data_IF_099161747155
#
_entry.id   IF_099161747155
#
_cell.length_a   1.000
_cell.length_b   1.000
_cell.length_c   1.000
_cell.angle_alpha   90.00
_cell.angle_beta   90.00
_cell.angle_gamma   90.00
#
_symmetry.space_group_name_H-M   'P 1'
#
loop_
_entity.id
_entity.type
_entity.pdbx_description
1 polymer ?
#
# COMPACT_ATOMS: atom_id res chain seq x y z
N UNK A 1 49.01 29.40 29.32
CA UNK A 1 47.50 28.83 28.28
C UNK A 1 47.97 28.68 27.11
N UNK A 2 47.22 27.81 26.63
CA UNK A 2 46.58 26.72 25.38
C UNK A 2 45.83 25.52 26.23
N UNK A 3 44.68 25.93 25.61
CA UNK A 3 43.48 24.93 26.06
C UNK A 3 43.60 24.07 24.92
N UNK A 4 43.28 22.78 25.43
CA UNK A 4 43.60 21.39 24.53
C UNK A 4 42.19 21.23 24.32
N UNK A 5 42.02 21.38 22.89
CA UNK A 5 40.75 21.20 21.78
C UNK A 5 40.13 19.82 21.99
N UNK A 6 39.49 19.66 22.71
CA UNK A 6 38.61 18.13 22.68
C UNK A 6 37.65 18.12 21.32
N UNK A 7 38.46 17.68 20.83
CA UNK A 7 37.51 17.12 19.26
C UNK A 7 36.61 16.44 19.51
N UNK A 8 35.78 16.96 19.86
CA UNK A 8 33.94 16.41 20.20
C UNK A 8 33.69 15.48 18.57
N UNK A 9 34.18 14.28 18.20
CA UNK A 9 33.65 13.61 17.15
C UNK A 9 32.40 12.93 17.50
N UNK A 10 31.70 13.41 17.47
CA UNK A 10 29.64 13.31 17.15
C UNK A 10 30.02 12.28 16.31
N UNK A 11 29.92 11.11 16.50
CA UNK A 11 29.95 9.95 15.67
C UNK A 11 28.14 10.05 15.31
N UNK A 12 28.16 10.56 14.00
CA UNK A 12 26.53 10.21 13.15
C UNK A 12 26.69 9.14 12.62
N UNK A 13 26.14 8.72 13.43
CA UNK A 13 26.05 6.96 13.09
C UNK A 13 24.80 7.56 12.58
N UNK A 14 24.73 6.99 10.60
CA UNK A 14 23.42 6.94 10.04
C UNK A 14 22.20 6.07 10.82
N UNK A 15 21.08 7.32 11.08
CA UNK A 15 19.84 6.19 11.59
C UNK A 15 19.28 5.51 10.29
N UNK A 16 19.95 4.37 10.03
CA UNK A 16 19.19 3.28 9.09
C UNK A 16 17.70 3.47 9.10
N UNK A 17 17.15 4.09 8.42
CA UNK A 17 15.73 4.42 8.15
C UNK A 17 15.09 2.65 7.93
N UNK A 18 15.17 1.59 8.74
CA UNK A 18 14.71 0.31 8.85
C UNK A 18 13.26 0.28 8.33
N UNK A 19 12.88 -0.48 7.22
CA UNK A 19 12.00 -0.79 6.83
C UNK A 19 10.84 -1.99 8.02
N UNK A 20 9.94 -1.53 8.22
CA UNK A 20 9.28 -2.30 9.93
C UNK A 20 7.69 -2.47 9.28
N UNK A 21 7.63 -2.71 7.97
CA UNK A 21 6.50 -3.08 7.09
C UNK A 21 5.83 -4.60 7.53
N UNK A 22 5.09 -5.06 8.18
CA UNK A 22 4.56 -6.20 8.76
C UNK A 22 4.72 -7.45 7.49
N UNK A 23 5.04 -8.57 7.64
CA UNK A 23 5.01 -9.57 6.36
C UNK A 23 3.78 -9.42 5.33
N UNK A 24 2.55 -9.76 6.52
CA UNK A 24 1.34 -9.31 5.43
C UNK A 24 1.03 -8.27 4.56
N UNK A 25 1.45 -6.84 5.07
CA UNK A 25 1.47 -5.20 4.61
C UNK A 25 2.34 -5.83 3.16
N UNK A 26 3.46 -6.58 3.21
CA UNK A 26 4.28 -6.39 1.78
C UNK A 26 3.27 -7.95 1.09
N UNK A 27 2.69 -8.41 1.24
CA UNK A 27 1.80 -9.57 0.64
C UNK A 27 0.68 -8.74 -0.14
N UNK A 28 -0.29 -7.93 0.70
CA UNK A 28 -1.23 -7.30 0.77
C UNK A 28 -0.78 -5.53 -0.67
N UNK A 29 1.03 -5.44 -0.38
CA UNK A 29 1.09 -4.50 -2.04
C UNK A 29 1.47 -5.49 -3.09
N UNK A 30 1.90 -6.99 -2.81
CA UNK A 30 1.88 -7.79 -4.08
C UNK A 30 0.75 -8.55 -4.81
N UNK A 31 -0.46 -8.57 -3.76
CA UNK A 31 -1.25 -9.32 -4.23
C UNK A 31 -2.52 -9.22 -4.08
N UNK A 32 -2.61 -7.68 -3.88
CA UNK A 32 -3.89 -7.18 -3.74
C UNK A 32 -4.92 -7.42 -4.51
N UNK A 33 -5.03 -7.48 -5.75
CA UNK A 33 -6.03 -7.93 -6.33
C UNK A 33 -6.42 -9.20 -6.87
N UNK A 34 -7.27 -9.99 -6.07
CA UNK A 34 -8.03 -10.92 -6.53
C UNK A 34 -8.97 -11.83 -7.22
N UNK A 35 -8.96 -12.19 -8.55
CA UNK A 35 -8.97 -12.13 -10.15
C UNK A 35 -10.81 -12.52 -9.56
N UNK A 36 -11.35 -13.68 -8.50
CA UNK A 36 -12.51 -14.04 -8.02
C UNK A 36 -13.11 -12.64 -7.70
N UNK A 37 -12.64 -11.81 -6.71
CA UNK A 37 -13.57 -10.54 -6.20
C UNK A 37 -13.13 -9.38 -7.39
N UNK A 38 -12.41 -9.13 -8.06
CA UNK A 38 -12.71 -8.50 -8.86
C UNK A 38 -13.54 -8.67 -9.98
N UNK A 39 -13.43 -9.67 -10.71
CA UNK A 39 -14.55 -10.22 -11.38
C UNK A 39 -15.91 -10.43 -11.06
N UNK A 40 -16.02 -10.37 -9.99
CA UNK A 40 -17.38 -10.48 -8.79
C UNK A 40 -18.11 -9.13 -9.42
N UNK A 41 -16.92 -8.05 -8.64
CA UNK A 41 -17.23 -6.43 -8.84
C UNK A 41 -17.96 -5.84 -10.40
N UNK A 42 -16.76 -6.65 -11.19
CA UNK A 42 -17.04 -6.47 -12.64
C UNK A 42 -18.70 -6.99 -12.93
N UNK A 43 -18.91 -7.88 -12.65
CA UNK A 43 -20.14 -8.59 -12.75
C UNK A 43 -21.78 -7.39 -12.14
N UNK A 44 -21.62 -6.84 -11.17
CA UNK A 44 -22.04 -6.25 -10.46
C UNK A 44 -22.49 -4.87 -11.11
N UNK A 45 -21.38 -4.31 -11.61
CA UNK A 45 -21.41 -3.24 -11.85
C UNK A 45 -21.37 -3.55 -13.71
N UNK A 46 -21.89 -4.46 -14.57
CA UNK A 46 -22.07 -4.49 -15.59
C UNK A 46 -20.93 -4.12 -16.59
N UNK A 47 -19.60 -4.51 -16.05
CA UNK A 47 -18.06 -4.32 -17.24
C UNK A 47 -18.25 -5.20 -17.99
N UNK A 48 -18.03 -5.12 -19.44
CA UNK A 48 -17.87 -5.85 -20.62
C UNK A 48 -16.78 -7.14 -20.19
N UNK A 49 -17.39 -8.11 -20.84
CA UNK A 49 -16.93 -9.25 -20.33
C UNK A 49 -15.50 -9.31 -21.37
N UNK A 50 -15.75 -8.66 -22.50
CA UNK A 50 -14.78 -8.64 -23.25
C UNK A 50 -13.54 -7.98 -23.26
N UNK A 51 -13.77 -6.98 -22.04
CA UNK A 51 -12.50 -6.13 -21.27
C UNK A 51 -11.84 -7.00 -20.21
N UNK A 52 -12.34 -7.66 -19.48
CA UNK A 52 -12.05 -8.12 -18.35
C UNK A 52 -10.85 -8.90 -18.27
N UNK A 53 -10.62 -9.53 -19.10
CA UNK A 53 -8.68 -10.05 -19.19
C UNK A 53 -7.70 -8.92 -19.50
N UNK A 54 -8.24 -8.17 -20.38
CA UNK A 54 -7.11 -6.69 -20.12
C UNK A 54 -7.01 -5.97 -18.98
N UNK A 55 -8.10 -5.71 -18.00
CA UNK A 55 -8.26 -5.13 -16.73
C UNK A 55 -7.50 -6.23 -15.94
N UNK A 56 -7.59 -7.18 -15.96
CA UNK A 56 -6.79 -8.08 -15.10
C UNK A 56 -5.38 -8.48 -14.94
N UNK A 57 -4.89 -8.05 -16.71
CA UNK A 57 -3.58 -8.07 -16.36
C UNK A 57 -3.30 -6.68 -16.33
N UNK A 58 -3.81 -5.64 -16.23
CA UNK A 58 -3.14 -4.54 -16.24
C UNK A 58 -2.94 -3.99 -14.61
N UNK A 59 -4.14 -4.57 -13.81
CA UNK A 59 -4.09 -4.70 -12.49
C UNK A 59 -2.33 -5.41 -11.62
N UNK A 60 -2.53 -6.85 -12.38
CA UNK A 60 -1.30 -7.41 -12.01
C UNK A 60 0.20 -6.39 -12.55
N UNK A 61 -0.22 -5.68 -13.73
CA UNK A 61 0.84 -5.05 -13.95
C UNK A 61 1.16 -3.78 -13.40
N UNK A 62 0.23 -3.41 -12.71
CA UNK A 62 0.20 -2.13 -11.62
C UNK A 62 0.52 -2.62 -10.49
N UNK A 63 0.46 -3.92 -9.99
CA UNK A 63 0.83 -4.29 -8.45
C UNK A 63 2.43 -4.47 -8.23
N UNK A 64 2.78 -4.89 -9.81
CA UNK A 64 4.50 -5.41 -9.38
C UNK A 64 5.48 -3.62 -8.96
N UNK A 65 4.49 -2.62 -9.52
CA UNK A 65 4.83 -1.71 -8.88
C UNK A 65 4.46 -1.04 -7.93
N UNK A 66 3.68 -1.61 -7.59
CA UNK A 66 2.91 -1.04 -5.69
C UNK A 66 3.41 -0.45 -4.73
N UNK A 67 4.72 -1.68 -4.22
CA UNK A 67 5.54 -1.15 -3.08
C UNK A 67 6.58 -0.34 -3.94
N UNK A 68 7.11 0.25 -4.96
CA UNK A 68 7.87 1.73 -5.45
C UNK A 68 6.80 2.59 -5.03
N UNK A 69 5.53 2.65 -5.33
CA UNK A 69 5.09 3.90 -5.50
C UNK A 69 4.47 4.08 -3.75
N UNK A 70 3.81 3.21 -2.91
CA UNK A 70 4.00 3.28 -1.48
C UNK A 70 5.23 3.88 -1.32
N UNK A 71 6.39 3.33 -1.50
CA UNK A 71 7.73 4.05 -1.02
C UNK A 71 7.69 5.40 -1.59
N UNK A 72 7.58 5.28 -2.84
CA UNK A 72 7.76 7.33 -3.25
C UNK A 72 6.68 7.79 -2.06
N UNK A 73 5.53 7.53 -2.17
CA UNK A 73 4.49 8.75 -1.75
C UNK A 73 4.30 8.76 -0.19
N UNK A 74 5.10 7.38 0.95
CA UNK A 74 5.59 7.65 1.97
C UNK A 74 6.74 8.69 2.70
N UNK A 75 7.65 8.90 1.41
CA UNK A 75 8.67 10.08 1.86
C UNK A 75 7.83 11.38 1.49
N UNK A 76 6.71 11.73 1.41
CA UNK A 76 5.95 12.81 1.53
C UNK A 76 5.67 13.36 2.81
N UNK A 77 5.62 11.95 3.89
CA UNK A 77 5.36 12.28 5.22
C UNK A 77 6.48 12.43 6.06
N UNK A 78 6.18 13.65 6.96
CA UNK A 78 7.68 14.31 7.71
C UNK A 78 8.36 12.79 8.42
N UNK A 79 7.56 12.09 9.03
CA UNK A 79 8.05 10.78 9.39
C UNK A 79 7.32 9.82 8.69
N UNK A 80 8.19 8.82 7.56
CA UNK A 80 8.04 7.66 7.27
C UNK A 80 6.86 6.47 7.68
N UNK A 81 5.99 6.37 7.53
CA UNK A 81 4.72 5.33 7.73
C UNK A 81 5.66 4.17 7.80
N UNK A 82 6.01 3.93 6.87
CA UNK A 82 6.81 2.37 6.06
C UNK A 82 7.63 2.33 7.47
N UNK A 83 8.80 2.84 8.01
CA UNK A 83 9.78 3.23 9.00
C UNK A 83 9.27 2.77 10.50
N UNK A 84 10.33 2.29 11.32
CA UNK A 84 9.82 2.14 12.75
C UNK A 84 9.75 3.72 13.08
N UNK A 85 9.06 4.06 13.98
CA UNK A 85 7.69 3.09 14.49
C UNK A 85 6.62 2.87 13.03
N UNK A 86 6.06 1.32 12.76
CA UNK A 86 5.40 1.25 11.81
C UNK A 86 4.23 2.15 11.56
N UNK A 87 3.63 2.87 10.62
CA UNK A 87 1.98 3.49 10.99
C UNK A 87 1.04 3.34 10.21
N UNK A 88 0.12 1.69 11.01
CA UNK A 88 -0.53 0.80 10.42
C UNK A 88 -1.58 1.87 9.69
N UNK A 89 -2.33 2.78 10.53
CA UNK A 89 -3.17 3.68 9.93
C UNK A 89 -3.19 4.68 8.76
N UNK A 90 -1.76 5.49 8.83
CA UNK A 90 -1.20 6.11 7.92
C UNK A 90 -0.42 4.84 6.34
N UNK A 91 0.24 3.36 6.43
CA UNK A 91 0.38 2.87 5.58
C UNK A 91 -0.85 1.96 5.05
N UNK A 92 -1.86 2.18 5.99
CA UNK A 92 -3.35 1.55 5.05
C UNK A 92 -3.84 2.56 4.57
N UNK A 93 -3.90 3.83 4.90
CA UNK A 93 -4.57 4.72 3.73
C UNK A 93 -3.47 4.94 2.15
N UNK A 94 -2.24 4.72 2.92
CA UNK A 94 -1.28 4.67 1.44
C UNK A 94 -1.57 3.71 0.53
N UNK A 95 -1.98 2.20 1.23
CA UNK A 95 -2.47 1.15 0.17
C UNK A 95 -3.34 1.46 -0.71
N UNK A 96 -4.44 1.58 0.56
CA UNK A 96 -6.08 1.81 -0.24
C UNK A 96 -5.99 3.02 -1.36
N UNK A 97 -4.71 3.84 -1.18
CA UNK A 97 -5.20 5.22 -2.48
C UNK A 97 -4.16 4.46 -3.54
N UNK A 98 -3.25 3.76 -3.15
CA UNK A 98 -2.38 3.23 -4.16
C UNK A 98 -3.06 1.96 -4.95
N UNK A 99 -3.68 1.67 -4.77
CA UNK A 99 -4.72 0.32 -4.99
C UNK A 99 -5.46 0.83 -5.95
N UNK A 100 -6.49 1.63 -5.43
CA UNK A 100 -7.02 2.82 -6.09
C UNK A 100 -6.79 3.33 -7.10
N UNK A 101 -5.93 3.83 -7.12
CA UNK A 101 -5.34 4.65 -8.25
C UNK A 101 -5.09 3.65 -9.25
N UNK A 102 -4.16 2.44 -8.91
CA UNK A 102 -4.02 1.28 -10.04
C UNK A 102 -5.14 0.95 -10.70
N UNK A 103 -6.29 0.62 -9.65
CA UNK A 103 -7.62 0.00 -10.37
C UNK A 103 -8.43 1.06 -11.36
N UNK A 104 -8.29 2.78 -10.90
CA UNK A 104 -8.76 3.49 -11.89
C UNK A 104 -8.60 3.18 -12.98
N UNK A 105 -6.94 3.50 -13.08
CA UNK A 105 -6.16 3.64 -14.49
C UNK A 105 -6.42 1.94 -15.17
N UNK A 106 -6.41 1.00 -14.46
CA UNK A 106 -6.58 -0.67 -15.22
C UNK A 106 -8.19 -0.29 -15.84
N UNK A 107 -8.83 0.13 -15.58
CA UNK A 107 -10.47 0.57 -15.97
C UNK A 107 -10.16 1.47 -16.73
N UNK A 108 -9.65 2.75 -17.06
CA UNK A 108 -9.57 3.68 -18.17
C UNK A 108 -8.73 3.22 -19.13
N UNK A 109 -7.47 2.17 -18.76
CA UNK A 109 -7.10 1.86 -20.18
C UNK A 109 -7.66 1.05 -20.67
N UNK A 110 -8.53 0.48 -20.61
CA UNK A 110 -9.63 -0.52 -20.92
C UNK A 110 -10.96 -0.14 -21.61
N UNK A 111 -11.01 1.24 -21.55
CA UNK A 111 -12.18 1.93 -22.11
C UNK A 111 -13.48 2.03 -20.83
N UNK A 112 -13.43 1.59 -19.62
CA UNK A 112 -14.18 1.99 -19.03
C UNK A 112 -14.02 2.97 -18.00
N UNK A 113 -15.18 4.48 -18.35
CA UNK A 113 -14.70 5.44 -17.64
C UNK A 113 -16.14 6.43 -16.78
N UNK A 114 -16.77 5.24 -15.96
CA UNK A 114 -17.79 5.61 -14.80
C UNK A 114 -17.29 5.74 -13.34
N UNK A 115 -17.03 7.41 -13.20
CA UNK A 115 -16.25 7.40 -12.07
C UNK A 115 -16.93 6.94 -10.72
N UNK A 116 -18.37 6.61 -10.41
CA UNK A 116 -18.89 6.71 -9.49
C UNK A 116 -18.71 5.16 -9.74
N UNK A 117 -19.13 4.28 -10.77
CA UNK A 117 -19.21 3.21 -10.59
C UNK A 117 -17.75 2.04 -10.19
N UNK A 118 -16.56 3.06 -10.65
CA UNK A 118 -15.59 2.34 -10.43
C UNK A 118 -14.84 2.99 -8.90
N UNK A 119 -15.75 3.80 -8.47
CA UNK A 119 -15.18 4.08 -6.55
C UNK A 119 -15.89 2.75 -6.21
N UNK A 120 -17.17 2.75 -6.38
CA UNK A 120 -18.16 1.77 -5.78
C UNK A 120 -17.70 -0.01 -5.70
N UNK A 121 -16.78 -0.27 -7.19
CA UNK A 121 -16.26 -1.23 -7.21
C UNK A 121 -15.05 -1.28 -6.66
N UNK A 122 -13.99 -0.40 -6.44
CA UNK A 122 -13.46 -0.80 -5.77
C UNK A 122 -13.18 -0.46 -4.27
N UNK A 123 -14.35 0.08 -3.88
CA UNK A 123 -14.89 -0.32 -2.29
C UNK A 123 -15.27 -1.90 -1.87
N UNK A 124 -15.92 -2.13 -3.03
CA UNK A 124 -16.36 -3.47 -2.61
C UNK A 124 -15.39 -4.42 -2.82
N UNK A 125 -14.12 -4.31 -3.81
CA UNK A 125 -12.96 -5.36 -3.75
C UNK A 125 -11.84 -5.00 -2.58
N UNK A 126 -11.75 -3.79 -1.66
CA UNK A 126 -11.41 -3.64 -0.67
C UNK A 126 -11.80 -4.13 0.33
N UNK A 127 -13.27 -4.25 0.98
CA UNK A 127 -13.66 -4.52 1.71
C UNK A 127 -14.43 -6.34 1.76
N UNK A 128 -14.19 -6.81 0.52
CA UNK A 128 -14.57 -8.28 0.39
C UNK A 128 -12.71 -9.12 0.65
N UNK A 129 -11.99 -8.02 0.77
CA UNK A 129 -10.69 -9.15 1.29
C UNK A 129 -10.32 -9.42 2.60
N UNK A 130 -10.23 -10.36 2.87
CA UNK A 130 -10.41 -10.84 4.80
C UNK A 130 -8.88 -10.87 4.74
N UNK A 131 -8.37 -10.23 4.30
CA UNK A 131 -6.38 -9.69 4.72
C UNK A 131 -6.14 -8.18 4.96
N UNK A 132 -7.43 -7.56 4.81
CA UNK A 132 -7.21 -6.50 4.81
C UNK A 132 -7.72 -5.78 6.50
N UNK A 133 -8.15 -6.73 7.08
CA UNK A 133 -8.80 -6.75 8.83
C UNK A 133 -7.59 -7.13 9.11
N UNK A 134 -7.51 -8.57 8.75
CA UNK A 134 -6.27 -9.33 9.72
C UNK A 134 -4.84 -8.82 9.69
N UNK A 135 -4.30 -7.71 8.58
CA UNK A 135 -2.95 -7.20 8.29
C UNK A 135 -3.27 -5.89 9.33
N UNK A 136 -4.57 -5.18 9.45
CA UNK A 136 -4.46 -3.44 9.29
C UNK A 136 -5.11 -3.41 10.34
N UNK A 137 -5.88 -3.97 11.14
CA UNK A 137 -6.56 -3.93 12.14
C UNK A 137 -5.74 -3.77 13.33
N UNK A 138 -6.49 -2.52 14.07
CA UNK A 138 -5.91 -1.68 14.91
C UNK A 138 -4.41 -2.52 15.73
N UNK A 139 -3.35 -1.66 16.18
CA UNK A 139 -1.79 -1.74 16.04
C UNK A 139 -1.92 -2.70 17.31
N UNK A 140 -0.89 -3.76 17.43
CA UNK A 140 -0.48 -4.53 18.78
C UNK A 140 -0.52 -2.43 19.82
N UNK A 141 -1.08 -2.91 20.70
CA UNK A 141 -0.77 -1.74 21.87
C UNK A 141 1.03 -2.32 21.94
N UNK A 142 1.66 -1.28 22.05
CA UNK A 142 3.17 -1.05 21.98
C UNK A 142 3.79 -2.62 22.31
N UNK A 143 4.69 -2.85 21.35
CA UNK A 143 5.84 -4.06 21.62
C UNK A 143 5.53 -5.02 23.25
N UNK A 144 5.35 -6.00 23.07
CA UNK A 144 5.42 -7.11 23.99
C UNK A 144 6.88 -7.22 23.99
N UNK A 145 7.32 -7.12 25.38
CA UNK A 145 8.84 -7.47 25.62
C UNK A 145 9.31 -8.26 25.13
N UNK A 146 10.06 -8.53 24.30
CA UNK A 146 10.86 -9.92 23.75
C UNK A 146 11.57 -10.44 24.92
N UNK A 147 10.92 -11.65 25.32
CA UNK A 147 11.72 -11.95 26.52
C UNK A 147 13.17 -12.66 26.11
#
# INVERSE_FOLDING_TARGET
MKILKIIFLFFLLPLSAYDDRPGCYKDLERNFFNDQIVTTAFGLWTVPKGSWRSILRRLKEGEVNAESIIEKKSKRYSVNPLQNPFQPDVAKALLKETMKQIFIRAMVDSGYFDPASMDKMFDFIWEQDPRIQKCLSEAPTAQAPRS
#
